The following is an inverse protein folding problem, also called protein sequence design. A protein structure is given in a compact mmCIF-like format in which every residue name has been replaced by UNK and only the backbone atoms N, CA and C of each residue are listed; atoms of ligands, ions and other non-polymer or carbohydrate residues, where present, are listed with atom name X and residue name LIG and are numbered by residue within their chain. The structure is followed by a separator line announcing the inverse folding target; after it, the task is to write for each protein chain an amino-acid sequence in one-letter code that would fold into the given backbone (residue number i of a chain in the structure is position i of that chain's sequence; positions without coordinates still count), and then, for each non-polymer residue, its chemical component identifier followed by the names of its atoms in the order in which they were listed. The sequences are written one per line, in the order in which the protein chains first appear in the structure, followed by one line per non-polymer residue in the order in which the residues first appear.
data_IF_589075196401
#
_entry.id   IF_589075196401
#
_cell.length_a   1.000
_cell.length_b   1.000
_cell.length_c   1.000
_cell.angle_alpha   90.00
_cell.angle_beta   90.00
_cell.angle_gamma   90.00
#
_symmetry.space_group_name_H-M   'P 1'
#
loop_
_entity.id
_entity.type
_entity.pdbx_description
1 polymer ?
#
# COMPACT_ATOMS: atom_id res chain seq x y z
N UNK A 1 -21.41 12.92 -10.81
CA UNK A 1 -21.39 11.48 -10.16
C UNK A 1 -21.19 9.98 -11.11
N UNK A 2 -19.95 9.60 -10.91
CA UNK A 2 -19.66 8.86 -11.58
C UNK A 2 -20.34 7.38 -11.36
N UNK A 3 -20.36 6.17 -11.96
CA UNK A 3 -21.23 5.15 -11.40
C UNK A 3 -21.21 4.35 -10.39
N UNK A 4 -19.66 4.35 -10.21
CA UNK A 4 -19.34 3.48 -8.69
C UNK A 4 -19.04 4.78 -8.05
N UNK A 5 -19.03 6.26 -8.48
CA UNK A 5 -18.85 7.22 -7.18
C UNK A 5 -20.11 7.63 -6.07
N UNK A 6 -20.21 7.81 -4.73
CA UNK A 6 -20.95 7.74 -3.95
C UNK A 6 -20.04 9.00 -3.28
N UNK A 7 -21.56 10.18 -3.16
CA UNK A 7 -21.50 11.39 -1.60
C UNK A 7 -21.12 10.66 -0.44
N UNK A 8 -21.04 9.69 -0.14
CA UNK A 8 -20.78 8.90 1.24
C UNK A 8 -20.79 7.74 1.04
N UNK A 9 -19.44 7.43 1.73
CA UNK A 9 -18.52 6.06 1.82
C UNK A 9 -19.72 5.06 2.20
N UNK A 10 -19.57 3.70 1.81
CA UNK A 10 -20.38 2.92 1.70
C UNK A 10 -19.51 2.33 3.45
N UNK A 11 -20.72 1.51 4.40
CA UNK A 11 -20.75 1.41 5.88
C UNK A 11 -19.23 0.24 6.11
N UNK A 12 -19.03 -0.59 4.77
CA UNK A 12 -17.97 -1.24 4.53
C UNK A 12 -16.82 -0.83 4.38
N UNK A 13 -16.66 0.21 3.82
CA UNK A 13 -15.34 1.23 3.33
C UNK A 13 -15.21 2.03 4.26
N UNK A 14 -15.94 2.71 5.45
CA UNK A 14 -16.08 3.07 6.40
C UNK A 14 -15.14 2.43 7.09
N UNK A 15 -15.59 1.29 7.49
CA UNK A 15 -15.11 0.18 8.49
C UNK A 15 -14.16 -0.73 8.20
N UNK A 16 -13.10 -0.66 6.95
CA UNK A 16 -12.03 -1.07 6.38
C UNK A 16 -10.81 0.58 6.60
N UNK A 17 -11.43 1.87 6.68
CA UNK A 17 -10.38 2.69 6.52
C UNK A 17 -10.49 3.11 8.05
N UNK A 18 -11.33 3.03 8.53
CA UNK A 18 -11.16 2.94 10.19
C UNK A 18 -9.57 2.32 10.84
N UNK A 19 -9.83 1.20 10.23
CA UNK A 19 -8.50 0.30 10.76
C UNK A 19 -6.86 0.91 10.45
N UNK A 20 -6.93 1.85 9.14
CA UNK A 20 -6.29 1.73 7.92
C UNK A 20 -5.84 2.97 8.08
N UNK A 21 -4.94 3.70 8.79
CA UNK A 21 -4.86 5.52 8.64
C UNK A 21 -4.71 6.07 7.05
N UNK A 22 -3.74 5.57 6.72
CA UNK A 22 -2.95 5.93 4.97
C UNK A 22 -4.30 5.40 4.18
N UNK A 23 -5.30 4.59 4.41
CA UNK A 23 -6.57 4.32 3.46
C UNK A 23 -7.57 5.70 3.97
N UNK A 24 -7.45 5.61 5.04
CA UNK A 24 -8.91 6.83 5.29
C UNK A 24 -7.97 8.07 5.29
N UNK A 25 -6.64 8.21 4.72
CA UNK A 25 -6.38 9.96 4.36
C UNK A 25 -6.60 9.86 3.19
N UNK A 26 -5.98 8.66 2.01
CA UNK A 26 -6.22 9.18 1.03
C UNK A 26 -8.22 9.11 0.36
N UNK A 27 -8.91 8.61 0.89
CA UNK A 27 -10.49 8.79 0.62
C UNK A 27 -10.80 10.21 1.18
N UNK A 28 -10.40 10.46 2.52
CA UNK A 28 -10.56 12.14 2.70
C UNK A 28 -9.65 13.53 1.35
N UNK A 29 -8.66 13.02 1.09
CA UNK A 29 -8.24 13.78 0.22
C UNK A 29 -8.32 13.66 -1.43
N UNK A 30 -8.91 12.52 -1.76
CA UNK A 30 -9.35 11.87 -2.92
C UNK A 30 -10.89 13.04 -2.80
N UNK A 31 -11.65 13.05 -1.53
CA UNK A 31 -13.25 13.28 -1.81
C UNK A 31 -13.35 14.93 -2.09
N UNK A 32 -11.96 15.26 -1.68
CA UNK A 32 -11.52 16.93 -1.78
C UNK A 32 -11.90 17.63 -3.00
N UNK A 33 -10.94 16.60 -4.11
CA UNK A 33 -10.55 16.64 -5.37
C UNK A 33 -11.69 16.24 -6.16
N UNK A 34 -12.31 14.87 -5.67
CA UNK A 34 -13.51 14.07 -6.78
C UNK A 34 -14.79 14.56 -6.30
N UNK A 35 -14.97 15.10 -5.10
CA UNK A 35 -16.72 15.56 -4.39
C UNK A 35 -17.64 14.01 -4.84
N UNK A 36 -16.66 12.48 -4.62
CA UNK A 36 -17.42 11.56 -4.36
C UNK A 36 -16.22 10.54 -3.56
N UNK A 37 -16.70 9.37 -3.32
CA UNK A 37 -15.87 7.96 -2.11
C UNK A 37 -15.91 7.34 -3.48
N UNK A 38 -14.80 6.46 -3.67
CA UNK A 38 -15.04 5.19 -4.58
C UNK A 38 -16.27 3.97 -4.07
N UNK A 39 -16.65 3.21 -4.54
CA UNK A 39 -17.01 1.77 -4.59
C UNK A 39 -16.10 0.90 -4.09
N UNK A 40 -16.00 0.12 -2.72
CA UNK A 40 -15.08 -0.85 -2.40
C UNK A 40 -15.59 -2.28 -3.48
N UNK A 41 -14.67 -2.77 -3.51
CA UNK A 41 -14.96 -3.89 -4.70
C UNK A 41 -13.58 -5.05 -3.81
N UNK A 42 -14.05 -6.21 -4.43
CA UNK A 42 -12.98 -7.56 -3.70
C UNK A 42 -11.75 -7.15 -4.79
N UNK A 43 -12.44 -7.61 -6.08
CA UNK A 43 -11.17 -7.64 -7.25
C UNK A 43 -12.17 -6.70 -8.25
N UNK A 44 -11.02 -5.95 -8.91
CA UNK A 44 -11.10 -4.82 -10.26
C UNK A 44 -11.87 -5.54 -11.59
N UNK A 45 -12.89 -5.12 -12.09
CA UNK A 45 -13.58 -5.50 -12.97
C UNK A 45 -13.12 -4.98 -14.76
N UNK A 46 -13.27 -5.26 -15.60
CA UNK A 46 -12.53 -4.71 -17.07
C UNK A 46 -13.97 -3.48 -17.12
N UNK A 47 -13.41 -2.21 -16.52
CA UNK A 47 -14.46 -1.37 -16.61
C UNK A 47 -14.03 -0.75 -17.48
N UNK A 48 -15.40 -0.65 -18.59
CA UNK A 48 -15.83 -0.14 -19.96
C UNK A 48 -16.19 1.26 -19.80
N UNK A 49 -15.95 1.99 -18.22
CA UNK A 49 -16.34 3.40 -18.25
C UNK A 49 -15.10 3.93 -18.24
N UNK A 50 -14.87 5.18 -18.97
CA UNK A 50 -13.87 6.41 -19.30
C UNK A 50 -14.10 7.17 -17.67
N UNK A 51 -14.85 6.99 -16.58
CA UNK A 51 -15.10 7.14 -15.67
C UNK A 51 -14.70 6.25 -13.97
N UNK A 52 -14.38 5.52 -14.17
CA UNK A 52 -14.28 4.20 -13.30
C UNK A 52 -13.99 5.57 -11.73
N UNK A 53 -14.59 4.53 -10.81
CA UNK A 53 -14.18 4.97 -9.14
C UNK A 53 -14.41 4.20 -8.48
N UNK A 54 -13.09 3.14 -8.43
CA UNK A 54 -13.70 1.58 -7.29
C UNK A 54 -11.88 1.98 -6.76
N UNK A 55 -11.74 1.23 -5.85
CA UNK A 55 -10.73 0.36 -4.61
C UNK A 55 -11.45 -0.64 -4.35
N UNK A 56 -9.99 -1.33 -4.22
CA UNK A 56 -10.04 -2.79 -4.26
C UNK A 56 -8.59 -3.39 -3.34
N UNK A 57 -8.46 -4.13 -2.65
CA UNK A 57 -7.46 -4.52 -2.05
C UNK A 57 -6.66 -5.55 -2.70
N UNK A 58 -5.31 -5.28 -2.35
CA UNK A 58 -4.00 -5.90 -3.58
C UNK A 58 -3.86 -6.94 -2.59
N UNK A 59 -3.23 -6.75 -1.54
CA UNK A 59 -3.12 -7.93 -0.22
C UNK A 59 -2.10 -7.11 0.54
N UNK A 60 -2.60 -7.72 2.15
CA UNK A 60 -1.90 -6.99 3.05
C UNK A 60 -2.57 -5.51 3.77
N UNK A 61 -1.95 -4.50 3.40
CA UNK A 61 -2.49 -3.23 3.70
C UNK A 61 -2.45 -2.44 2.83
N UNK A 62 -1.95 -2.72 1.52
CA UNK A 62 -2.47 -2.36 0.54
C UNK A 62 -3.45 -1.64 -0.24
N UNK A 63 -3.96 -1.29 -1.34
CA UNK A 63 -5.03 -1.00 -2.19
C UNK A 63 -4.59 -0.15 -3.14
N UNK A 64 -5.58 -0.82 -3.75
CA UNK A 64 -5.23 0.09 -5.40
C UNK A 64 -6.72 1.35 -5.73
N UNK A 65 -6.30 1.91 -6.07
CA UNK A 65 -7.59 3.10 -6.44
C UNK A 65 -7.63 3.45 -7.55
N UNK A 66 -8.75 3.34 -8.66
CA UNK A 66 -8.78 3.25 -10.18
C UNK A 66 -9.82 4.49 -9.89
N UNK A 67 -9.00 5.26 -11.17
CA UNK A 67 -10.40 6.62 -11.03
C UNK A 67 -9.82 7.49 -12.64
N UNK A 68 -11.35 7.68 -13.11
CA UNK A 68 -10.99 8.46 -14.53
C UNK A 68 -11.79 9.26 -14.62
N UNK A 69 -11.50 10.40 -14.98
CA UNK A 69 -12.71 11.20 -15.44
C UNK A 69 -12.45 11.94 -16.66
N UNK A 70 -13.64 12.54 -17.58
CA UNK A 70 -14.11 12.75 -18.85
C UNK A 70 -12.86 14.08 -19.24
N UNK A 71 -11.76 13.19 -20.32
CA UNK A 71 -10.70 14.18 -21.28
C UNK A 71 -9.47 14.00 -19.75
N UNK A 72 -9.41 12.51 -19.27
CA UNK A 72 -8.03 12.53 -18.08
C UNK A 72 -7.88 10.80 -18.49
N UNK A 73 -6.68 10.18 -18.26
CA UNK A 73 -6.33 9.22 -18.86
C UNK A 73 -7.02 8.26 -17.21
N UNK A 74 -6.96 7.30 -17.26
CA UNK A 74 -6.90 6.56 -16.68
C UNK A 74 -5.77 6.14 -15.31
N UNK A 75 -6.71 6.59 -14.23
CA UNK A 75 -5.19 6.82 -12.99
C UNK A 75 -5.34 5.52 -12.13
N UNK A 76 -4.34 5.04 -11.50
CA UNK A 76 -3.60 3.73 -10.37
C UNK A 76 -3.12 4.31 -9.78
N UNK A 77 -3.85 4.80 -8.08
CA UNK A 77 -3.33 5.03 -6.95
C UNK A 77 -2.82 3.67 -6.40
N UNK A 78 -1.42 3.51 -6.12
CA UNK A 78 -1.22 2.59 -4.69
C UNK A 78 -1.24 3.57 -3.33
N UNK A 79 -2.01 3.01 -2.98
CA UNK A 79 -2.27 3.24 -1.19
C UNK A 79 -1.90 2.03 -0.35
N UNK A 80 -0.98 2.77 0.30
CA UNK A 80 0.33 1.75 1.48
C UNK A 80 0.28 2.79 2.48
N UNK A 81 0.31 1.88 3.30
CA UNK A 81 0.81 2.61 5.31
C UNK A 81 2.48 3.55 4.61
N UNK A 82 2.84 4.52 5.11
CA UNK A 82 3.94 5.10 4.97
C UNK A 82 4.52 5.09 6.42
N UNK A 83 6.24 5.02 6.16
CA UNK A 83 6.90 5.65 7.67
C UNK A 83 6.67 6.71 7.82
N UNK A 84 6.10 7.39 9.27
CA UNK A 84 6.26 8.65 10.36
C UNK A 84 8.06 8.94 10.34
N UNK A 85 8.41 10.40 10.44
CA UNK A 85 9.74 10.89 10.75
C UNK A 85 10.62 9.81 11.71
N UNK A 86 10.11 9.75 12.86
CA UNK A 86 10.44 9.11 13.66
C UNK A 86 10.20 7.49 13.50
N UNK A 87 9.71 6.83 12.85
CA UNK A 87 9.56 5.26 12.05
C UNK A 87 10.96 5.26 11.32
N UNK A 88 11.19 6.58 10.00
CA UNK A 88 12.34 6.37 9.65
C UNK A 88 13.52 6.18 10.46
N UNK A 89 13.72 7.32 11.32
CA UNK A 89 14.55 7.18 12.27
C UNK A 89 14.87 5.75 13.01
N UNK A 90 14.14 5.28 13.26
CA UNK A 90 13.82 3.71 13.83
C UNK A 90 14.71 3.23 13.21
N UNK A 91 14.24 2.99 11.69
CA UNK A 91 14.52 1.96 10.68
C UNK A 91 16.02 2.57 10.46
N UNK A 92 16.13 3.53 10.37
CA UNK A 92 18.18 3.45 10.01
C UNK A 92 18.74 3.39 11.20
N UNK A 93 18.26 3.46 12.39
CA UNK A 93 19.69 3.13 13.46
C UNK A 93 19.24 1.30 13.52
N UNK A 94 17.72 0.57 13.13
CA UNK A 94 18.10 -1.16 12.87
C UNK A 94 18.87 -1.47 12.14
N UNK A 95 18.86 -0.74 10.79
CA UNK A 95 20.03 -1.00 9.71
C UNK A 95 21.45 -1.04 9.64
N UNK A 96 21.75 0.40 10.79
CA UNK A 96 23.20 0.54 10.92
C UNK A 96 23.16 -0.57 12.09
N UNK A 97 22.84 -1.17 13.24
CA UNK A 97 23.46 -2.00 14.11
C UNK A 97 23.15 -3.14 13.16
N UNK A 98 22.52 -3.54 12.17
CA UNK A 98 22.51 -4.73 10.90
C UNK A 98 23.19 -4.87 10.48
N UNK A 99 24.17 -3.66 9.53
CA UNK A 99 25.35 -3.97 9.04
C UNK A 99 26.66 -4.04 10.24
N UNK A 100 26.85 -3.11 11.58
CA UNK A 100 27.58 -3.54 12.05
C UNK A 100 27.89 -4.86 12.90
N UNK A 101 26.74 -5.39 12.83
CA UNK A 101 26.59 -7.06 13.23
C UNK A 101 27.49 -7.91 12.20
N UNK A 102 26.80 -7.76 10.68
CA UNK A 102 27.26 -8.24 9.62
C UNK A 102 28.74 -8.03 9.45
N UNK A 103 29.24 -6.94 9.57
CA UNK A 103 30.85 -6.86 10.01
C UNK A 103 31.39 -7.44 10.77
N UNK A 104 30.76 -8.63 11.50
CA UNK A 104 31.53 -9.65 12.48
C UNK A 104 31.06 -10.86 11.82
N UNK A 105 30.02 -10.94 10.95
CA UNK A 105 30.39 -12.15 10.66
C UNK A 105 31.12 -12.41 8.76
N UNK A 106 32.47 -13.22 8.98
CA UNK A 106 32.88 -13.51 7.60
C UNK A 106 31.68 -13.73 6.53
N UNK A 107 31.67 -12.57 5.35
CA UNK A 107 30.39 -13.33 3.93
C UNK A 107 31.37 -14.11 3.81
N UNK A 108 30.76 -16.10 3.66
CA UNK A 108 31.70 -17.11 2.83
C UNK A 108 31.47 -16.94 1.42
N UNK A 109 33.26 -17.00 1.19
CA UNK A 109 33.57 -16.05 -0.18
C UNK A 109 32.92 -17.38 -0.96
N UNK A 110 32.95 -18.88 -0.94
CA UNK A 110 33.30 -19.40 -1.44
C UNK A 110 31.79 -21.05 -1.04
N UNK A 111 30.88 -21.84 -1.62
CA UNK A 111 29.77 -22.42 -1.50
C UNK A 111 30.56 -23.65 -0.81
N UNK A 112 31.27 -23.79 -0.08
CA UNK A 112 31.93 -24.54 1.15
C UNK A 112 31.81 -24.22 2.09
N UNK A 113 31.32 -23.22 2.86
CA UNK A 113 31.77 -22.31 3.69
C UNK A 113 29.89 -22.82 4.15
N UNK A 114 29.35 -22.65 3.42
CA UNK A 114 27.75 -23.24 3.90
C UNK A 114 27.65 -24.58 4.92
N UNK A 115 28.38 -25.53 4.70
CA UNK A 115 28.23 -26.55 5.33
C UNK A 115 29.11 -26.80 6.95
N UNK A 116 29.62 -26.05 7.33
CA UNK A 116 30.21 -25.86 8.26
C UNK A 116 29.08 -25.43 9.40
N UNK A 117 28.52 -24.31 8.73
CA UNK A 117 27.09 -23.41 9.74
C UNK A 117 26.14 -24.39 9.93
N UNK A 118 25.48 -25.88 9.33
CA UNK A 118 24.46 -26.45 9.53
C UNK A 118 25.01 -27.79 10.94
N UNK A 119 26.20 -28.27 11.18
CA UNK A 119 26.56 -29.02 12.00
C UNK A 119 26.55 -28.40 13.72
N UNK A 120 26.49 -26.90 13.88
CA UNK A 120 26.34 -26.32 15.07
C UNK A 120 25.04 -26.08 15.37
N UNK A 121 23.78 -27.00 15.07
CA UNK A 121 22.25 -26.64 15.67
C UNK A 121 22.20 -27.93 16.38
#
# INVERSE_FOLDING_TARGET
MTDQGTPTPSDELRQVANRRPHLREHLQKFKQIAGEFPMLVDEPDDYETDRPNVIYPVGGSVYCHIYGDVGQDKKYYCIEPTLSDDEQVTLEQIKSNLLSMSGHHMSPDDDADYDDLIEDS
#
